data_IF_413539605403
#
_entry.id   IF_413539605403
#
_cell.length_a   1.000
_cell.length_b   1.000
_cell.length_c   1.000
_cell.angle_alpha   90.00
_cell.angle_beta   90.00
_cell.angle_gamma   90.00
#
_symmetry.space_group_name_H-M   'P 1'
#
loop_
_entity.id
_entity.type
_entity.pdbx_description
1 polymer ?
#
# COMPACT_ATOMS: atom_id res chain seq x y z
N UNK A 1 13.99 7.65 -11.38
CA UNK A 1 12.85 6.77 -10.98
C UNK A 1 12.49 7.91 -10.33
N UNK A 2 12.86 8.37 -8.73
CA UNK A 2 12.17 9.29 -7.65
C UNK A 2 11.57 10.64 -8.96
N UNK A 3 11.75 11.60 -9.77
CA UNK A 3 11.29 12.20 -10.48
C UNK A 3 10.48 11.98 -11.05
N UNK A 4 9.96 10.76 -11.69
CA UNK A 4 9.18 10.25 -12.32
C UNK A 4 7.88 9.87 -11.22
N UNK A 5 8.22 9.26 -10.50
CA UNK A 5 6.83 8.59 -8.98
C UNK A 5 6.38 9.83 -8.78
N UNK A 6 7.46 11.30 -8.34
CA UNK A 6 6.93 12.45 -7.78
C UNK A 6 5.99 13.15 -9.24
N UNK A 7 6.27 13.09 -10.28
CA UNK A 7 5.09 13.33 -11.71
C UNK A 7 4.06 12.39 -11.53
N UNK A 8 4.01 11.48 -11.17
CA UNK A 8 2.84 10.02 -10.86
C UNK A 8 1.81 10.78 -9.83
N UNK A 9 2.58 10.78 -8.67
CA UNK A 9 1.97 11.64 -7.23
C UNK A 9 1.04 12.99 -7.77
N UNK A 10 1.57 13.61 -8.56
CA UNK A 10 1.20 14.98 -9.09
C UNK A 10 0.12 14.96 -10.39
N UNK A 11 0.21 14.21 -10.95
CA UNK A 11 -0.56 14.14 -12.46
C UNK A 11 -0.99 13.16 -12.57
N UNK A 12 -0.71 11.88 -11.79
CA UNK A 12 -1.25 10.71 -12.40
C UNK A 12 -1.10 10.05 -13.66
N UNK A 13 -1.09 8.82 -13.93
CA UNK A 13 -0.57 8.06 -15.03
C UNK A 13 -0.50 8.57 -15.92
N UNK A 14 -1.63 9.32 -16.25
CA UNK A 14 -1.86 9.51 -17.81
C UNK A 14 -1.11 11.23 -18.20
N UNK A 15 -1.40 11.91 -17.20
CA UNK A 15 -0.70 13.58 -16.84
C UNK A 15 0.97 13.11 -16.99
N UNK A 16 1.72 12.35 -16.84
CA UNK A 16 2.99 12.17 -16.85
C UNK A 16 3.83 12.28 -18.17
N UNK A 17 4.43 13.12 -18.79
CA UNK A 17 5.19 12.97 -19.72
C UNK A 17 6.32 12.45 -19.79
N UNK A 18 7.46 11.55 -20.64
CA UNK A 18 8.44 10.76 -20.16
C UNK A 18 9.60 12.41 -20.71
N UNK A 19 9.18 12.94 -21.69
CA UNK A 19 9.84 14.24 -21.78
C UNK A 19 10.10 15.26 -20.75
N UNK A 20 9.62 15.73 -19.94
CA UNK A 20 9.17 16.27 -19.03
C UNK A 20 10.37 15.88 -17.62
N UNK A 21 10.10 14.19 -17.37
CA UNK A 21 10.52 13.35 -16.74
C UNK A 21 12.05 13.28 -17.31
N UNK A 22 12.54 12.87 -18.70
CA UNK A 22 14.27 13.20 -18.85
C UNK A 22 14.61 14.15 -18.84
N UNK A 23 13.81 15.69 -19.03
CA UNK A 23 14.59 16.54 -18.74
C UNK A 23 15.16 17.14 -17.67
N UNK A 24 14.02 16.52 -16.98
CA UNK A 24 14.49 16.83 -15.47
C UNK A 24 15.31 16.17 -15.27
N UNK A 25 15.49 15.19 -15.16
CA UNK A 25 16.47 14.14 -14.58
C UNK A 25 17.96 14.61 -15.65
N UNK A 26 18.13 15.26 -16.66
CA UNK A 26 19.16 15.29 -17.13
C UNK A 26 19.58 14.30 -17.84
N UNK A 27 18.73 13.38 -18.58
CA UNK A 27 18.59 12.09 -19.67
C UNK A 27 18.45 12.62 -20.79
N UNK A 28 19.26 11.86 -21.53
CA UNK A 28 18.63 11.49 -23.01
C UNK A 28 17.10 10.62 -23.04
N UNK A 29 15.92 10.78 -24.44
CA UNK A 29 15.36 10.10 -24.16
C UNK A 29 15.96 8.61 -24.82
N UNK A 30 16.95 8.44 -25.58
CA UNK A 30 17.72 7.33 -26.04
C UNK A 30 18.01 6.55 -24.68
N UNK A 31 18.63 7.09 -23.62
CA UNK A 31 18.86 6.53 -22.56
C UNK A 31 18.02 5.87 -21.98
N UNK A 32 16.60 6.41 -21.46
CA UNK A 32 15.67 6.10 -21.18
C UNK A 32 14.60 4.99 -21.53
N UNK A 33 14.68 5.15 -23.20
CA UNK A 33 14.40 3.81 -23.84
C UNK A 33 15.29 2.76 -23.98
N UNK A 34 16.51 3.14 -23.34
CA UNK A 34 17.59 1.69 -23.21
C UNK A 34 16.90 1.08 -22.28
N UNK A 35 16.91 1.63 -21.11
CA UNK A 35 16.73 0.78 -19.71
C UNK A 35 15.08 0.75 -19.50
N UNK A 36 14.17 1.44 -20.29
CA UNK A 36 12.25 1.10 -20.47
C UNK A 36 12.17 1.17 -21.72
N UNK A 37 12.31 0.15 -22.79
CA UNK A 37 12.26 -0.70 -23.90
C UNK A 37 10.51 -0.14 -24.10
N UNK A 38 9.93 -0.48 -23.11
CA UNK A 38 8.34 -0.29 -23.31
C UNK A 38 7.93 1.30 -22.80
N UNK A 39 8.87 1.94 -22.81
CA UNK A 39 8.50 2.96 -22.19
C UNK A 39 7.60 3.80 -21.16
N UNK A 40 6.66 4.22 -20.76
CA UNK A 40 6.15 4.86 -19.90
C UNK A 40 5.44 3.88 -19.05
N UNK A 41 4.98 2.57 -19.75
CA UNK A 41 4.51 2.01 -18.96
C UNK A 41 5.55 0.68 -18.04
N UNK A 42 6.83 0.04 -18.87
CA UNK A 42 7.51 -0.36 -18.01
C UNK A 42 8.41 0.02 -16.67
N UNK A 43 8.33 1.30 -16.90
CA UNK A 43 8.90 2.39 -15.97
C UNK A 43 8.12 2.79 -14.78
N UNK A 44 6.80 2.77 -14.90
CA UNK A 44 5.57 2.55 -14.02
C UNK A 44 5.74 1.63 -13.42
N UNK A 45 5.76 0.36 -13.85
CA UNK A 45 5.75 -1.13 -13.75
C UNK A 45 7.01 -0.95 -12.57
N UNK A 46 7.84 -0.40 -12.49
CA UNK A 46 9.47 -0.54 -12.25
C UNK A 46 9.59 0.45 -10.76
N UNK A 47 8.50 1.72 -11.19
CA UNK A 47 7.80 2.28 -9.84
C UNK A 47 7.17 1.59 -8.74
N UNK A 48 6.05 0.98 -9.37
CA UNK A 48 5.70 0.22 -8.33
C UNK A 48 5.64 -0.76 -7.90
N UNK A 49 6.67 -1.65 -8.66
CA UNK A 49 7.54 -3.03 -7.75
C UNK A 49 8.41 -2.40 -6.77
N UNK A 50 9.02 -1.52 -6.45
CA UNK A 50 10.21 -0.80 -5.50
C UNK A 50 9.01 -0.18 -4.35
N UNK A 51 8.14 0.46 -4.70
CA UNK A 51 7.12 0.74 -3.56
C UNK A 51 6.61 -0.22 -3.14
N UNK A 52 6.20 -1.65 -3.62
CA UNK A 52 5.54 -2.79 -3.31
C UNK A 52 6.52 -3.23 -2.14
N UNK A 53 8.20 -3.67 -2.53
CA UNK A 53 8.97 -3.67 -1.73
C UNK A 53 9.28 -2.89 -0.96
N UNK A 54 9.76 -1.76 -0.91
CA UNK A 54 9.50 -1.01 0.48
C UNK A 54 8.48 -1.41 1.40
N UNK A 55 7.11 -1.64 1.35
CA UNK A 55 6.10 -2.14 1.64
C UNK A 55 6.22 -3.17 2.57
N UNK A 56 6.78 -4.39 1.44
CA UNK A 56 7.14 -5.65 2.02
C UNK A 56 7.75 -5.59 3.30
N UNK A 57 9.44 -5.10 2.89
CA UNK A 57 9.95 -4.71 3.81
C UNK A 57 9.58 -3.77 5.01
N UNK A 58 9.02 -2.94 5.06
CA UNK A 58 8.88 -2.19 6.06
C UNK A 58 7.22 -3.16 7.14
N UNK A 59 7.04 -4.35 6.37
CA UNK A 59 5.56 -4.78 6.91
C UNK A 59 6.34 -5.86 8.05
N UNK A 60 7.18 -6.45 6.94
CA UNK A 60 7.95 -7.48 7.49
C UNK A 60 8.91 -7.25 8.89
N UNK A 61 9.38 -6.23 9.05
CA UNK A 61 10.15 -5.99 10.01
C UNK A 61 8.86 -5.44 11.15
N UNK A 62 7.97 -4.69 10.65
CA UNK A 62 6.71 -4.11 11.71
C UNK A 62 6.35 -5.66 12.61
N UNK A 63 6.08 -6.27 11.87
CA UNK A 63 5.42 -7.79 12.13
C UNK A 63 6.82 -8.52 13.10
N UNK A 64 7.61 -8.62 12.40
CA UNK A 64 8.75 -9.37 13.69
C UNK A 64 8.99 -8.65 15.00
N UNK A 65 8.93 -7.58 14.74
CA UNK A 65 9.00 -6.69 16.29
C UNK A 65 8.37 -7.05 17.43
N UNK A 66 7.00 -7.98 17.11
CA UNK A 66 5.91 -8.38 17.63
C UNK A 66 5.78 -9.55 18.38
N UNK A 67 5.57 -9.95 19.37
CA UNK A 67 4.77 -11.46 19.48
C UNK A 67 3.24 -11.86 19.47
N UNK A 68 2.30 -10.84 19.68
CA UNK A 68 1.31 -11.42 19.32
C UNK A 68 0.53 -10.61 18.22
N UNK A 69 -0.84 -11.37 17.77
CA UNK A 69 -1.16 -10.90 16.43
C UNK A 69 -1.81 -9.45 16.40
N UNK A 70 -2.53 -9.06 17.67
CA UNK A 70 -3.02 -7.85 17.60
C UNK A 70 -1.86 -6.39 17.99
N UNK A 71 -0.42 -7.32 18.53
CA UNK A 71 0.16 -6.03 18.35
C UNK A 71 1.30 -6.01 16.71
N UNK A 72 1.33 -7.24 16.28
CA UNK A 72 1.51 -7.04 14.96
C UNK A 72 0.55 -6.22 14.00
N UNK A 73 -0.93 -6.39 14.15
CA UNK A 73 -1.54 -5.75 13.04
C UNK A 73 -1.63 -4.10 13.20
N UNK A 74 -1.61 -3.93 15.08
CA UNK A 74 -1.26 -2.22 15.12
C UNK A 74 0.20 -1.48 14.67
N UNK A 75 1.12 -2.54 14.86
CA UNK A 75 1.82 -2.22 13.78
C UNK A 75 2.36 -1.85 12.36
N UNK A 76 1.52 -3.08 11.68
CA UNK A 76 1.19 -2.80 10.47
C UNK A 76 -0.17 -1.91 10.08
N UNK A 77 -1.07 -1.31 10.47
CA UNK A 77 -1.41 -0.27 11.03
C UNK A 77 -0.81 1.10 10.59
N UNK A 78 0.00 1.44 11.93
CA UNK A 78 0.92 2.29 12.31
C UNK A 78 1.70 2.51 10.92
N UNK A 79 2.54 1.47 10.56
CA UNK A 79 3.39 1.51 9.32
C UNK A 79 2.84 1.79 8.08
N UNK A 80 1.60 1.38 7.51
CA UNK A 80 1.02 1.84 6.54
C UNK A 80 0.27 2.66 6.31
N UNK A 81 -0.25 3.45 7.38
CA UNK A 81 -0.56 5.26 7.97
C UNK A 81 0.36 6.00 8.10
N UNK A 82 1.03 6.04 8.54
CA UNK A 82 2.69 6.72 8.08
C UNK A 82 3.27 6.98 6.80
N UNK A 83 3.13 6.16 6.26
CA UNK A 83 4.14 5.91 4.94
C UNK A 83 2.93 6.69 4.04
N UNK A 84 1.50 6.68 4.59
CA UNK A 84 0.55 6.82 3.01
C UNK A 84 0.19 8.63 3.15
N UNK A 85 0.55 8.92 3.66
CA UNK A 85 0.60 11.20 4.01
C UNK A 85 1.33 11.03 2.76
N UNK A 86 1.84 10.34 2.19
CA UNK A 86 2.22 10.76 0.92
C UNK A 86 1.69 9.85 -0.59
N UNK A 87 1.64 8.34 -0.23
CA UNK A 87 1.41 7.67 -1.44
C UNK A 87 0.34 6.64 -1.02
N UNK A 88 -1.10 6.05 -1.79
CA UNK A 88 -1.86 5.16 -1.11
C UNK A 88 -1.36 3.76 -2.32
N UNK A 89 -0.80 3.15 -1.97
CA UNK A 89 -0.21 1.56 -2.85
C UNK A 89 -1.43 0.89 -3.72
N UNK A 90 -2.51 0.82 -2.96
CA UNK A 90 -3.19 -0.15 -3.07
C UNK A 90 -4.55 1.02 -3.90
N UNK A 91 -4.55 2.36 -4.04
CA UNK A 91 -5.60 2.98 -4.85
C UNK A 91 -4.63 3.57 -6.11
N UNK A 92 -3.15 3.69 -6.08
CA UNK A 92 -2.15 3.67 -7.25
C UNK A 92 -1.96 2.83 -8.28
N UNK A 93 -1.68 1.62 -7.10
CA UNK A 93 -1.96 0.46 -8.18
C UNK A 93 -3.14 0.02 -8.79
N UNK A 94 -4.53 0.40 -8.39
CA UNK A 94 -6.05 0.07 -8.50
C UNK A 94 -5.78 1.18 -9.77
N UNK A 95 -4.95 2.21 -9.54
CA UNK A 95 -5.23 3.24 -10.89
C UNK A 95 -4.39 3.00 -12.09
N UNK A 96 -3.11 2.49 -11.66
CA UNK A 96 -1.87 2.29 -12.86
C UNK A 96 -2.52 0.91 -13.46
N UNK A 97 -2.98 -0.20 -12.50
CA UNK A 97 -3.78 -1.02 -13.46
C UNK A 97 -5.06 -1.02 -14.23
N UNK A 98 -5.35 0.06 -14.30
CA UNK A 98 -6.54 0.56 -15.97
C UNK A 98 -5.73 0.84 -16.53
N UNK A 99 -4.74 1.09 -16.98
CA UNK A 99 -4.16 1.70 -18.36
C UNK A 99 -2.48 1.21 -18.66
N UNK A 100 -2.20 0.07 -18.13
CA UNK A 100 -1.26 -1.43 -18.61
C UNK A 100 -1.95 -2.53 -18.93
N UNK A 101 -1.09 -2.73 -19.62
CA UNK A 101 -1.06 -4.38 -20.41
C UNK A 101 -1.54 -5.46 -19.67
N UNK A 102 -2.15 -6.50 -19.71
CA UNK A 102 -3.04 -7.44 -18.91
C UNK A 102 -1.85 -8.09 -18.16
N UNK A 103 -0.47 -8.50 -19.44
CA UNK A 103 0.50 -9.42 -18.52
C UNK A 103 0.95 -8.15 -17.45
N UNK A 104 0.93 -7.36 -17.27
CA UNK A 104 1.52 -6.34 -16.14
C UNK A 104 0.50 -6.00 -15.07
N UNK A 105 -0.81 -5.96 -15.34
CA UNK A 105 -1.83 -6.46 -14.33
C UNK A 105 -1.36 -7.69 -13.18
N UNK A 106 -1.61 -8.73 -14.19
CA UNK A 106 -0.56 -9.52 -13.11
C UNK A 106 0.33 -9.78 -12.88
N UNK A 107 1.41 -8.83 -13.27
CA UNK A 107 2.86 -8.72 -12.79
C UNK A 107 2.45 -8.10 -11.25
N UNK A 108 1.74 -7.13 -11.32
CA UNK A 108 1.13 -6.20 -10.29
C UNK A 108 0.58 -6.65 -9.23
N UNK A 109 -0.61 -7.54 -9.34
CA UNK A 109 -1.00 -8.35 -8.44
C UNK A 109 -0.20 -9.28 -7.97
N UNK A 110 0.77 -10.32 -8.55
CA UNK A 110 1.36 -11.17 -7.60
C UNK A 110 2.20 -10.39 -6.86
N UNK A 111 3.08 -8.80 -7.26
CA UNK A 111 3.78 -8.06 -6.44
C UNK A 111 2.66 -7.65 -5.31
N UNK A 112 1.67 -7.45 -5.63
CA UNK A 112 0.70 -6.72 -4.81
C UNK A 112 0.60 -7.88 -3.30
N UNK A 113 0.11 -9.30 -3.95
CA UNK A 113 0.08 -10.63 -2.83
C UNK A 113 1.12 -10.85 -2.48
N UNK A 114 2.45 -10.78 -2.93
CA UNK A 114 3.82 -11.32 -2.14
C UNK A 114 4.63 -10.27 -0.93
N UNK A 115 3.78 -8.87 -1.52
CA UNK A 115 4.30 -7.26 -0.95
C UNK A 115 3.80 -7.10 0.49
N UNK A 116 2.42 -7.13 0.11
CA UNK A 116 0.91 -6.60 1.44
C UNK A 116 -0.19 -7.52 1.60
N UNK A 117 -0.43 -8.57 0.86
CA UNK A 117 -1.43 -9.06 1.70
C UNK A 117 -0.93 -10.61 2.49
N UNK A 118 0.25 -11.60 2.09
CA UNK A 118 1.04 -12.62 2.46
C UNK A 118 1.48 -12.06 3.35
N UNK A 119 2.33 -11.24 3.58
CA UNK A 119 3.17 -11.06 5.16
C UNK A 119 2.05 -10.66 6.52
N UNK A 120 0.59 -10.08 5.89
CA UNK A 120 -0.60 -9.78 7.18
C UNK A 120 -1.37 -10.66 7.14
N UNK A 121 -1.50 -11.47 6.24
CA UNK A 121 -1.92 -12.78 6.05
C UNK A 121 -1.28 -14.04 7.05
N UNK A 122 -0.27 -14.38 6.82
CA UNK A 122 0.89 -15.20 7.71
C UNK A 122 0.67 -14.65 9.06
N UNK A 123 0.49 -13.12 9.33
CA UNK A 123 0.43 -12.71 11.04
C UNK A 123 -0.92 -12.72 11.58
N UNK A 124 -2.34 -13.01 10.66
CA UNK A 124 -3.34 -13.22 11.12
C UNK A 124 -3.64 -14.99 10.92
N UNK A 125 -3.53 -15.16 10.43
CA UNK A 125 -3.19 -16.90 10.26
C UNK A 125 -2.74 -17.58 11.77
N UNK A 126 -1.68 -17.08 11.43
CA UNK A 126 -0.85 -17.48 13.00
C UNK A 126 -1.57 -17.32 14.74
N UNK A 127 -2.15 -16.09 14.59
CA UNK A 127 -3.05 -15.56 15.58
C UNK A 127 -4.28 -16.17 15.47
N UNK A 128 -5.27 -16.94 14.79
CA UNK A 128 -6.24 -17.48 14.42
C UNK A 128 -5.64 -19.23 14.83
N UNK A 129 -4.67 -19.68 14.52
CA UNK A 129 -4.15 -20.77 14.86
C UNK A 129 -3.80 -21.27 16.39
N UNK A 130 -3.14 -19.98 16.79
CA UNK A 130 -3.00 -19.97 18.60
C UNK A 130 -4.20 -19.59 19.60
N UNK A 131 -5.24 -19.43 19.32
CA UNK A 131 -6.47 -19.33 19.42
C UNK A 131 -6.73 -17.78 20.05
N UNK A 132 -5.79 -16.60 19.25
CA UNK A 132 -6.06 -15.43 19.90
C UNK A 132 -7.01 -14.64 19.17
N UNK A 133 -7.23 -14.94 17.91
CA UNK A 133 -8.64 -14.91 17.56
C UNK A 133 -9.47 -15.89 17.09
N UNK A 134 -10.46 -15.46 17.26
CA UNK A 134 -11.87 -16.29 17.62
C UNK A 134 -12.45 -16.57 16.11
N UNK A 135 -12.07 -16.04 15.25
CA UNK A 135 -12.64 -16.22 13.70
C UNK A 135 -11.29 -16.57 13.01
N UNK A 136 -11.87 -18.15 12.38
CA UNK A 136 -11.19 -18.80 12.04
C UNK A 136 -11.32 -19.16 10.39
N UNK A 137 -11.47 -17.30 9.63
CA UNK A 137 -11.22 -17.35 8.22
C UNK A 137 -9.89 -16.49 7.69
N UNK A 138 -8.70 -16.75 7.75
CA UNK A 138 -7.59 -15.72 7.89
C UNK A 138 -8.32 -15.05 6.60
N UNK A 139 -8.23 -15.49 5.47
CA UNK A 139 -8.06 -15.03 4.39
C UNK A 139 -9.16 -13.86 4.21
N UNK A 140 -10.58 -14.66 4.66
CA UNK A 140 -11.24 -12.94 5.09
C UNK A 140 -10.92 -11.74 6.16
N UNK A 141 -10.49 -12.27 6.80
CA UNK A 141 -9.94 -11.40 8.22
C UNK A 141 -8.51 -10.75 7.44
N UNK A 142 -8.01 -11.27 6.72
CA UNK A 142 -6.41 -10.19 5.94
C UNK A 142 -7.61 -9.15 4.98
N UNK A 143 -8.34 -9.90 4.15
CA UNK A 143 -9.36 -8.56 3.09
C UNK A 143 -9.89 -7.36 4.03
N UNK A 144 -10.56 -8.24 5.01
CA UNK A 144 -11.11 -7.36 6.24
C UNK A 144 -10.72 -6.17 6.42
N UNK A 145 -9.28 -6.73 6.92
CA UNK A 145 -8.26 -5.87 7.92
C UNK A 145 -8.03 -4.65 6.67
N UNK A 146 -7.10 -4.82 5.51
CA UNK A 146 -6.70 -4.19 4.64
C UNK A 146 -8.07 -3.02 3.90
N UNK A 147 -9.02 -4.00 3.58
CA UNK A 147 -10.27 -2.98 3.16
C UNK A 147 -10.51 -1.62 4.08
N UNK A 148 -10.16 -2.25 5.64
CA UNK A 148 -10.54 -1.07 6.51
C UNK A 148 -9.82 -0.08 6.82
N UNK A 149 -8.25 -0.43 6.78
CA UNK A 149 -7.49 0.59 6.29
C UNK A 149 -7.21 1.44 5.17
N UNK A 150 -7.68 1.33 4.21
CA UNK A 150 -7.66 1.66 2.77
C UNK A 150 -8.77 2.42 2.83
N UNK A 151 -10.22 2.01 3.61
CA UNK A 151 -11.20 2.84 3.27
C UNK A 151 -10.84 4.28 4.31
N UNK A 152 -10.23 4.12 5.72
CA UNK A 152 -9.93 4.56 6.80
C UNK A 152 -8.96 5.59 5.95
N UNK A 153 -8.19 5.51 5.42
CA UNK A 153 -6.76 6.73 4.38
C UNK A 153 -7.72 6.90 3.61
N UNK A 154 -8.89 6.90 2.68
CA UNK A 154 -9.46 7.97 1.93
C UNK A 154 -10.61 9.02 2.58
N UNK A 155 -10.89 8.27 3.31
CA UNK A 155 -11.25 9.45 4.02
C UNK A 155 -10.75 10.89 4.69
N UNK A 156 -9.36 10.22 5.35
CA UNK A 156 -8.51 11.30 5.42
C UNK A 156 -8.39 12.04 4.35
N UNK A 157 -7.68 11.66 2.97
CA UNK A 157 -7.47 12.48 2.08
C UNK A 157 -8.90 12.85 1.48
N UNK A 158 -9.96 13.00 1.30
CA UNK A 158 -11.15 14.08 1.05
C UNK A 158 -11.41 15.13 1.92
N UNK A 159 -10.95 16.13 1.06
CA UNK A 159 -11.00 17.41 1.29
C UNK A 159 -12.60 17.83 1.84
N UNK A 160 -13.67 17.33 1.79
CA UNK A 160 -14.69 17.86 2.18
C UNK A 160 -16.00 16.54 2.77
N UNK A 161 -14.99 15.79 3.58
CA UNK A 161 -15.61 14.78 3.98
C UNK A 161 -16.40 15.20 5.50
N UNK A 162 -16.73 14.32 5.81
CA UNK A 162 -17.36 14.85 7.41
C UNK A 162 -16.24 14.63 8.51
N UNK A 163 -15.65 15.90 9.37
CA UNK A 163 -14.81 15.72 9.85
C UNK A 163 -14.52 14.53 11.00
N UNK A 164 -13.79 13.89 11.35
CA UNK A 164 -13.13 12.96 11.91
C UNK A 164 -12.60 13.70 13.49
N UNK A 165 -13.16 12.83 14.59
CA UNK A 165 -12.36 13.32 15.77
C UNK A 165 -11.19 13.81 15.57
N UNK A 166 -10.55 15.09 16.80
CA UNK A 166 -9.45 15.47 16.30
C UNK A 166 -8.38 14.16 16.87
N UNK A 167 -8.98 13.34 17.46
CA UNK A 167 -8.09 11.71 18.58
C UNK A 167 -7.73 11.27 17.50
N UNK A 168 -8.78 11.21 16.12
CA UNK A 168 -8.10 10.20 15.10
C UNK A 168 -7.84 10.98 13.56
N UNK A 169 -7.22 11.73 13.48
CA UNK A 169 -6.78 12.65 12.60
C UNK A 169 -5.47 12.61 12.46
N UNK A 170 -4.52 12.43 13.63
CA UNK A 170 -2.79 11.69 13.47
C UNK A 170 -3.01 10.16 12.70
N UNK A 171 -1.84 10.00 11.86
CA UNK A 171 -1.84 8.88 11.30
C UNK A 171 -2.10 7.58 12.81
N UNK A 172 -1.37 8.06 14.17
CA UNK A 172 -1.32 7.31 14.94
C UNK A 172 -2.70 7.01 15.51
N UNK A 173 -3.19 8.09 15.44
CA UNK A 173 -5.14 7.56 15.95
C UNK A 173 -5.54 6.79 15.20
N UNK A 174 -5.44 6.98 14.04
CA UNK A 174 -6.15 6.68 12.77
C UNK A 174 -6.04 4.97 12.80
N UNK A 175 -4.53 4.83 13.20
CA UNK A 175 -4.17 3.37 13.52
C UNK A 175 -4.70 2.61 14.20
N UNK A 176 -4.79 2.94 14.99
CA UNK A 176 -5.11 2.60 16.97
C UNK A 176 -6.45 2.20 16.83
N UNK A 177 -7.81 3.65 16.56
CA UNK A 177 -8.82 3.59 16.24
C UNK A 177 -9.56 2.32 15.18
N UNK A 178 -8.83 2.30 14.03
CA UNK A 178 -9.13 1.15 13.09
C UNK A 178 -8.86 -0.26 13.52
N UNK A 179 -7.37 0.04 14.26
CA UNK A 179 -7.42 -1.80 14.36
C UNK A 179 -8.34 -2.20 15.76
N UNK A 180 -8.42 -1.42 16.56
CA UNK A 180 -9.36 -1.17 17.74
C UNK A 180 -10.57 -1.99 17.00
N UNK A 181 -11.40 -1.28 16.29
CA UNK A 181 -12.54 -1.64 15.57
C UNK A 181 -12.63 -3.08 14.55
N UNK A 182 -11.60 -3.12 14.27
CA UNK A 182 -11.16 -4.56 13.98
C UNK A 182 -11.27 -5.92 14.83
N UNK A 183 -10.02 -5.23 16.10
CA UNK A 183 -9.75 -6.58 16.99
C UNK A 183 -11.38 -6.53 17.90
N UNK A 184 -12.22 -5.81 18.14
CA UNK A 184 -13.52 -5.86 18.71
C UNK A 184 -14.54 -6.85 18.34
N UNK A 185 -14.38 -6.93 16.88
CA UNK A 185 -14.76 -8.09 16.22
C UNK A 185 -14.34 -9.45 16.19
N UNK A 186 -12.88 -9.83 16.52
CA UNK A 186 -12.21 -10.91 16.19
C UNK A 186 -11.78 -11.48 17.49
N UNK A 187 -11.50 -10.34 18.76
CA UNK A 187 -10.99 -11.29 19.79
C UNK A 187 -12.41 -11.91 20.40
N UNK A 188 -11.52 -13.48 21.13
CA UNK A 188 -12.56 -13.99 22.17
C UNK A 188 -13.89 -13.10 23.11
#
# INVERSE_FOLDING_TARGET
MDVAEMHLGESGYLGVSLEEVTREVGVSKPALYYHFPQGKEQLFIAIAHRALEHHREGLERAIAAHPSGAAKLRAVARWLMSESNQDHPMDELRDLSRFVSEQHQLELAEAFFGSLYSPIHRAISSAVESGEFSENRPEFLTWAFLSLLSGMLQVNNTPSGPALPQATRTAEGMAEHTVDLFLNGVLP
#
